data_IF_683482678152
#
_entry.id   IF_683482678152
#
_cell.length_a   1.000
_cell.length_b   1.000
_cell.length_c   1.000
_cell.angle_alpha   90.00
_cell.angle_beta   90.00
_cell.angle_gamma   90.00
#
_symmetry.space_group_name_H-M   'P 1'
#
loop_
_entity.id
_entity.type
_entity.pdbx_description
1 polymer ?
#
# COMPACT_ATOMS: atom_id res chain seq x y z
N UNK A 1 5.07 21.07 -27.07
CA UNK A 1 4.10 19.70 -26.50
C UNK A 1 4.54 18.79 -25.28
N UNK A 2 3.76 18.94 -23.82
CA UNK A 2 4.10 18.47 -22.65
C UNK A 2 3.30 17.19 -22.31
N UNK A 3 3.14 15.99 -23.07
CA UNK A 3 2.11 14.90 -22.67
C UNK A 3 3.53 13.96 -22.13
N UNK A 4 4.32 13.98 -21.00
CA UNK A 4 4.68 12.47 -20.60
C UNK A 4 4.22 12.00 -19.33
N UNK A 5 3.98 13.06 -18.44
CA UNK A 5 3.48 12.83 -16.91
C UNK A 5 2.01 11.52 -16.90
N UNK A 6 1.34 11.59 -17.74
CA UNK A 6 -0.24 11.39 -17.57
C UNK A 6 -0.18 9.84 -17.30
N UNK A 7 0.71 9.05 -18.35
CA UNK A 7 0.65 7.30 -18.23
C UNK A 7 1.25 6.78 -17.37
N UNK A 8 2.73 7.28 -16.09
CA UNK A 8 2.78 7.03 -15.29
C UNK A 8 2.25 6.58 -13.98
N UNK A 9 1.10 7.70 -13.44
CA UNK A 9 -0.01 7.88 -12.54
C UNK A 9 -0.84 6.71 -12.37
N UNK A 10 -1.29 6.35 -13.94
CA UNK A 10 -2.37 5.23 -14.32
C UNK A 10 -1.41 4.10 -13.76
N UNK A 11 -0.43 3.15 -14.04
CA UNK A 11 0.03 2.19 -13.81
C UNK A 11 0.14 1.59 -12.57
N UNK A 12 0.57 2.76 -11.94
CA UNK A 12 1.08 2.70 -10.36
C UNK A 12 -0.35 2.39 -9.56
N UNK A 13 -1.31 3.35 -9.66
CA UNK A 13 -2.60 3.44 -9.29
C UNK A 13 -3.73 1.84 -9.53
N UNK A 14 -3.14 1.41 -11.16
CA UNK A 14 -3.94 0.16 -11.34
C UNK A 14 -3.18 -0.98 -10.50
N UNK A 15 -2.01 -1.00 -10.26
CA UNK A 15 -1.53 -2.26 -9.82
C UNK A 15 -1.77 -1.95 -8.14
N UNK A 16 -1.83 -0.67 -7.60
CA UNK A 16 -2.32 -0.21 -6.16
C UNK A 16 -3.56 -1.10 -6.07
N UNK A 17 -4.78 -0.78 -7.24
CA UNK A 17 -6.00 -1.51 -6.50
C UNK A 17 -5.69 -2.93 -6.37
N UNK A 18 -4.91 -3.60 -7.81
CA UNK A 18 -4.76 -4.81 -7.48
C UNK A 18 -4.24 -5.58 -6.45
N UNK A 19 -3.42 -4.85 -5.62
CA UNK A 19 -2.70 -5.57 -4.70
C UNK A 19 -3.31 -5.02 -3.27
N UNK A 20 -4.36 -3.86 -3.02
CA UNK A 20 -5.12 -3.70 -2.23
C UNK A 20 -5.84 -4.61 -1.56
N UNK A 21 -6.62 -5.50 -2.72
CA UNK A 21 -7.66 -6.79 -1.74
C UNK A 21 -6.72 -7.47 -0.82
N UNK A 22 -5.51 -7.99 -1.53
CA UNK A 22 -4.52 -8.97 -0.91
C UNK A 22 -3.90 -8.32 0.39
N UNK A 23 -3.60 -7.55 0.40
CA UNK A 23 -3.38 -6.50 1.42
C UNK A 23 -4.36 -6.68 2.70
N UNK A 24 -5.54 -6.18 2.22
CA UNK A 24 -6.47 -6.24 3.26
C UNK A 24 -6.86 -7.58 3.72
N UNK A 25 -6.68 -8.64 2.98
CA UNK A 25 -6.25 -9.96 3.57
C UNK A 25 -5.40 -10.22 4.54
N UNK A 26 -4.47 -9.51 4.69
CA UNK A 26 -3.39 -9.30 5.74
C UNK A 26 -3.52 -8.48 6.86
N UNK A 27 -5.02 -8.02 6.88
CA UNK A 27 -5.15 -7.26 8.25
C UNK A 27 -6.19 -7.97 9.27
N UNK A 28 -5.49 -8.16 10.10
CA UNK A 28 -5.47 -8.69 11.41
C UNK A 28 -7.25 -7.79 12.25
N UNK A 29 -7.85 -8.55 12.44
CA UNK A 29 -8.54 -7.77 13.92
C UNK A 29 -7.83 -7.87 15.19
N UNK A 30 -7.70 -6.49 16.06
CA UNK A 30 -6.79 -6.71 16.89
C UNK A 30 -8.04 -7.00 18.14
N UNK A 31 -8.17 -7.73 19.64
CA UNK A 31 -9.10 -7.97 20.43
C UNK A 31 -9.28 -6.11 20.70
N UNK A 32 -9.04 -5.06 20.31
CA UNK A 32 -9.31 -3.94 21.02
C UNK A 32 -10.70 -3.67 19.72
N UNK A 33 -11.01 -4.56 19.15
CA UNK A 33 -11.69 -4.18 17.47
C UNK A 33 -11.24 -3.54 16.52
N UNK A 34 -10.27 -3.11 16.85
CA UNK A 34 -9.65 -2.16 15.88
C UNK A 34 -8.91 -3.32 14.90
N UNK A 35 -8.31 -2.91 13.69
CA UNK A 35 -7.91 -3.65 12.34
C UNK A 35 -6.49 -3.22 12.08
N UNK A 36 -5.10 -4.17 12.17
CA UNK A 36 -4.20 -3.90 12.08
C UNK A 36 -3.39 -4.32 11.43
N UNK A 37 -2.78 -3.76 10.33
CA UNK A 37 -1.97 -4.61 9.03
C UNK A 37 -0.18 -3.96 9.62
N UNK A 38 0.40 -5.54 9.83
CA UNK A 38 1.89 -5.72 9.95
C UNK A 38 2.24 -6.39 8.87
N UNK A 39 3.69 -6.26 7.97
CA UNK A 39 4.31 -6.77 7.39
C UNK A 39 5.71 -7.47 7.86
N UNK A 40 5.97 -8.17 7.43
CA UNK A 40 7.13 -9.51 8.54
C UNK A 40 8.47 -8.61 7.99
N UNK A 41 8.80 -8.21 6.64
CA UNK A 41 9.55 -7.92 5.89
C UNK A 41 9.90 -5.97 6.36
N UNK A 42 8.61 -5.39 6.44
CA UNK A 42 8.58 -4.17 6.71
C UNK A 42 7.81 -3.66 7.81
N UNK A 43 8.09 -3.85 9.19
CA UNK A 43 7.69 -3.45 10.18
C UNK A 43 7.14 -2.05 10.43
N UNK A 44 7.91 -1.41 9.68
CA UNK A 44 7.74 0.26 9.51
C UNK A 44 6.33 0.73 9.10
N UNK A 45 5.70 -0.36 8.62
CA UNK A 45 5.02 -0.09 7.51
C UNK A 45 3.55 -0.65 8.45
N UNK A 46 3.38 -0.97 9.98
CA UNK A 46 2.58 -1.09 10.92
C UNK A 46 1.65 0.10 10.55
N UNK A 47 0.19 -0.65 10.58
CA UNK A 47 -0.84 0.44 10.74
C UNK A 47 -2.06 -0.20 11.57
N UNK A 48 -2.65 0.80 12.14
CA UNK A 48 -3.48 0.58 13.11
C UNK A 48 -4.88 1.47 12.84
N UNK A 49 -5.75 0.87 12.59
CA UNK A 49 -7.31 1.73 11.84
C UNK A 49 -8.21 1.33 12.76
N UNK A 50 -9.57 1.78 13.32
CA UNK A 50 -10.61 1.42 13.25
C UNK A 50 -11.44 0.75 12.07
N UNK A 51 -11.51 0.69 11.12
CA UNK A 51 -11.32 -0.06 10.17
C UNK A 51 -10.46 -0.46 8.96
N UNK A 52 -10.96 -1.81 8.02
CA UNK A 52 -9.67 -2.30 6.95
C UNK A 52 -9.70 -1.24 6.13
N UNK A 53 -10.76 -0.50 5.70
CA UNK A 53 -10.62 0.59 4.82
C UNK A 53 -9.82 1.63 5.28
N UNK A 54 -9.87 2.23 6.15
CA UNK A 54 -9.24 3.01 7.00
C UNK A 54 -7.39 2.76 6.93
N UNK A 55 -6.89 1.29 7.41
CA UNK A 55 -5.74 0.67 7.32
C UNK A 55 -5.13 1.23 5.78
N UNK A 56 -6.23 0.54 4.27
CA UNK A 56 -5.53 0.66 3.34
C UNK A 56 -5.29 2.18 2.63
N UNK A 57 -6.33 2.90 3.15
CA UNK A 57 -5.84 4.72 3.07
C UNK A 57 -4.47 5.13 3.47
N UNK A 58 -4.39 4.72 5.25
CA UNK A 58 -3.03 5.33 5.11
C UNK A 58 -2.00 4.68 5.18
N UNK A 59 -1.93 2.87 4.11
CA UNK A 59 -1.35 1.91 3.44
C UNK A 59 -0.81 2.58 2.61
N UNK A 60 -1.34 3.37 1.50
CA UNK A 60 -1.73 4.24 0.57
C UNK A 60 -1.07 5.38 0.72
N UNK A 61 -1.00 5.94 1.78
CA UNK A 61 -0.55 7.58 2.17
C UNK A 61 0.98 6.85 2.43
N UNK A 62 0.81 5.98 3.29
CA UNK A 62 2.51 5.33 3.66
C UNK A 62 3.55 5.47 2.72
N UNK A 63 3.02 4.63 1.87
CA UNK A 63 3.72 4.10 0.45
C UNK A 63 3.94 5.41 -0.40
N UNK A 64 2.66 6.22 -0.93
CA UNK A 64 3.11 7.23 -1.29
C UNK A 64 3.79 8.23 -0.73
N UNK A 65 4.05 8.68 0.68
CA UNK A 65 5.21 9.37 1.31
C UNK A 65 6.80 8.62 1.21
N UNK A 66 6.85 7.16 1.46
CA UNK A 66 8.07 6.64 1.34
C UNK A 66 8.66 6.59 -0.30
N UNK A 67 7.91 6.31 -1.57
CA UNK A 67 8.15 6.36 -2.35
C UNK A 67 7.94 7.66 -3.51
N UNK A 68 7.80 9.08 -2.65
CA UNK A 68 7.54 9.96 -3.40
C UNK A 68 8.57 10.68 -3.91
N UNK A 69 9.33 10.12 -4.18
CA UNK A 69 10.92 10.34 -5.53
C UNK A 69 10.82 9.26 -5.88
N UNK A 70 10.76 7.76 -5.41
CA UNK A 70 11.27 6.77 -6.32
C UNK A 70 9.99 6.18 -6.93
N UNK A 71 9.24 6.20 -8.01
CA UNK A 71 7.89 5.77 -8.88
C UNK A 71 8.23 4.38 -9.07
N UNK A 72 9.91 4.25 -9.77
CA UNK A 72 9.67 2.58 -9.98
C UNK A 72 9.75 1.41 -9.11
N UNK A 73 10.83 1.90 -7.97
CA UNK A 73 10.87 1.16 -6.30
C UNK A 73 9.65 0.90 -6.25
N UNK A 74 8.24 1.86 -6.43
CA UNK A 74 6.92 1.55 -6.02
C UNK A 74 6.68 0.45 -6.07
N UNK A 75 6.49 -0.29 -7.52
CA UNK A 75 5.96 -1.00 -8.11
C UNK A 75 6.34 -2.13 -7.51
N UNK A 76 7.46 -2.54 -7.89
CA UNK A 76 8.42 -3.68 -7.30
C UNK A 76 8.72 -3.62 -5.59
N UNK A 77 8.15 -2.63 -4.61
CA UNK A 77 8.04 -2.61 -3.77
C UNK A 77 6.58 -3.18 -2.87
N UNK A 78 5.72 -3.06 -3.94
CA UNK A 78 4.17 -3.51 -3.91
C UNK A 78 3.97 -4.76 -4.05
N UNK A 79 4.97 -5.55 -5.45
CA UNK A 79 4.98 -6.75 -5.44
C UNK A 79 5.71 -7.39 -4.58
N UNK A 80 6.80 -7.00 -4.01
CA UNK A 80 7.27 -7.82 -2.84
C UNK A 80 6.81 -7.44 -1.95
N UNK A 81 5.84 -6.97 -1.61
CA UNK A 81 4.51 -6.73 -0.39
C UNK A 81 3.51 -8.14 -0.37
N UNK A 82 3.36 -8.30 -2.31
CA UNK A 82 2.82 -9.56 -2.74
C UNK A 82 3.18 -10.79 -2.57
N UNK A 83 4.26 -10.67 -2.53
CA UNK A 83 5.05 -12.28 -3.04
C UNK A 83 5.63 -13.34 -2.21
N UNK A 84 4.76 -12.81 -0.81
CA UNK A 84 4.93 -13.44 0.26
C UNK A 84 4.05 -14.18 1.18
#
# INVERSE_FOLDING_TARGET
MYKTAQTKQTYLQTQLIKVMPILMEKIKKTEQGRFLFVHEKFPELQIEAITSTQVAEQLEHALRRKFKKQPDKYVDYLLNLLCN
#
